data_IF_941159168633
#
_entry.id   IF_941159168633
#
_cell.length_a   1.000
_cell.length_b   1.000
_cell.length_c   1.000
_cell.angle_alpha   90.00
_cell.angle_beta   90.00
_cell.angle_gamma   90.00
#
_symmetry.space_group_name_H-M   'P 1'
#
loop_
_entity.id
_entity.type
_entity.pdbx_description
1 polymer ?
#
# COMPACT_ATOMS: atom_id res chain seq x y z
N UNK A 1 0.85 -0.06 -6.35
CA UNK A 1 -0.88 0.51 -6.60
C UNK A 1 -1.15 1.15 -5.26
N UNK A 2 -1.83 2.36 -5.26
CA UNK A 2 -2.46 2.92 -4.40
C UNK A 2 -3.49 2.40 -2.96
N UNK A 3 -3.02 2.23 -1.98
CA UNK A 3 -4.29 1.85 -1.47
C UNK A 3 -5.42 2.07 -1.22
N UNK A 4 -5.68 3.50 -1.55
CA UNK A 4 -6.81 3.70 -1.83
C UNK A 4 -7.68 3.79 -3.09
N UNK A 5 -7.01 3.19 -4.13
CA UNK A 5 -7.04 2.80 -5.63
C UNK A 5 -7.70 1.00 -4.77
N UNK A 6 -7.28 0.71 -4.29
CA UNK A 6 -7.67 -0.98 -3.96
C UNK A 6 -8.84 -0.92 -3.03
N UNK A 7 -9.24 0.10 -2.17
CA UNK A 7 -10.62 0.46 -1.55
C UNK A 7 -11.55 0.68 -1.87
N UNK A 8 -11.15 1.84 -3.27
CA UNK A 8 -12.13 2.35 -4.19
C UNK A 8 -12.67 0.79 -4.80
N UNK A 9 -11.85 0.19 -5.39
CA UNK A 9 -12.18 -1.53 -6.24
C UNK A 9 -12.79 -2.10 -5.63
N UNK A 10 -12.16 -2.27 -3.96
CA UNK A 10 -13.79 -3.47 -3.05
C UNK A 10 -14.68 -3.16 -2.80
N UNK A 11 -14.40 -2.04 -2.86
CA UNK A 11 -16.19 -1.19 -2.68
C UNK A 11 -17.00 -1.25 -3.79
N UNK A 12 -16.54 -0.98 -5.15
CA UNK A 12 -17.06 -1.35 -6.12
C UNK A 12 -17.46 -2.58 -6.31
N UNK A 13 -16.68 -3.64 -6.15
CA UNK A 13 -16.86 -5.36 -6.47
C UNK A 13 -18.10 -5.50 -5.31
N UNK A 14 -17.95 -4.90 -4.40
CA UNK A 14 -18.92 -4.75 -3.26
C UNK A 14 -20.66 -4.43 -3.70
N UNK A 15 -20.71 -3.39 -4.21
CA UNK A 15 -21.61 -2.89 -5.04
C UNK A 15 -22.46 -4.08 -5.79
N UNK A 16 -21.31 -3.59 -7.15
CA UNK A 16 -21.80 -5.10 -8.00
C UNK A 16 -22.37 -6.53 -7.19
N UNK A 17 -21.57 -7.01 -6.21
CA UNK A 17 -22.65 -8.05 -5.59
C UNK A 17 -23.82 -8.21 -4.66
N UNK A 18 -23.85 -6.66 -4.09
CA UNK A 18 -25.12 -6.02 -3.83
C UNK A 18 -26.28 -6.31 -5.02
N UNK A 19 -25.84 -5.78 -6.14
CA UNK A 19 -27.02 -5.49 -7.00
C UNK A 19 -27.12 -7.19 -7.64
N UNK A 20 -26.06 -8.09 -7.72
CA UNK A 20 -26.29 -9.52 -8.04
C UNK A 20 -27.32 -10.20 -7.31
N UNK A 21 -27.30 -10.31 -5.94
CA UNK A 21 -27.66 -10.65 -4.61
C UNK A 21 -28.76 -10.78 -4.61
N UNK A 22 -28.57 -8.90 -4.34
CA UNK A 22 -30.59 -8.69 -4.56
C UNK A 22 -31.16 -9.13 -5.91
N UNK A 23 -30.93 -9.30 -7.04
CA UNK A 23 -32.06 -9.44 -8.61
C UNK A 23 -32.15 -11.18 -8.47
N UNK A 24 -30.96 -11.72 -7.92
CA UNK A 24 -30.98 -13.20 -7.71
C UNK A 24 -32.22 -13.50 -7.10
N UNK A 25 -32.39 -13.05 -5.43
CA UNK A 25 -33.28 -12.99 -4.31
C UNK A 25 -34.70 -13.06 -4.62
N UNK A 26 -34.81 -11.67 -5.68
CA UNK A 26 -36.36 -11.65 -6.53
C UNK A 26 -36.55 -12.50 -7.01
N UNK A 27 -35.61 -13.24 -8.12
CA UNK A 27 -35.98 -14.05 -9.21
C UNK A 27 -36.16 -15.23 -8.48
N UNK A 28 -36.11 -15.15 -7.20
CA UNK A 28 -36.68 -16.88 -6.07
C UNK A 28 -38.09 -16.72 -5.55
N UNK A 29 -38.33 -15.26 -5.75
CA UNK A 29 -39.76 -15.44 -5.12
C UNK A 29 -40.92 -15.72 -5.62
N UNK A 30 -41.22 -16.94 -5.14
CA UNK A 30 -42.83 -17.50 -5.45
C UNK A 30 -44.08 -17.24 -5.07
N UNK A 31 -44.13 -16.09 -4.58
CA UNK A 31 -45.65 -15.04 -4.38
C UNK A 31 -46.34 -15.47 -3.82
N UNK A 32 -45.93 -16.40 -2.27
CA UNK A 32 -46.44 -16.90 -1.23
C UNK A 32 -46.31 -15.66 0.14
N UNK A 33 -45.35 -14.93 0.23
CA UNK A 33 -45.18 -13.81 1.17
C UNK A 33 -44.14 -12.64 0.87
N UNK A 34 -45.06 -11.80 0.46
CA UNK A 34 -44.47 -10.51 0.32
C UNK A 34 -43.04 -9.95 1.18
N UNK A 35 -42.17 -9.96 0.10
CA UNK A 35 -40.45 -10.13 0.73
C UNK A 35 -40.09 -8.72 1.16
N UNK A 36 -40.45 -8.31 1.83
CA UNK A 36 -40.44 -6.46 1.90
C UNK A 36 -38.78 -6.73 2.77
N UNK A 37 -38.08 -7.13 2.87
CA UNK A 37 -36.43 -7.44 3.30
C UNK A 37 -35.77 -8.82 3.10
N UNK A 38 -36.67 -9.68 2.41
CA UNK A 38 -35.20 -10.57 1.66
C UNK A 38 -33.97 -10.37 0.96
N UNK A 39 -34.71 -9.39 -0.01
CA UNK A 39 -33.61 -9.13 -1.48
C UNK A 39 -32.82 -8.26 -0.60
N UNK A 40 -33.08 -6.99 -0.26
CA UNK A 40 -32.26 -6.19 0.19
C UNK A 40 -31.13 -6.98 1.63
N UNK A 41 -31.83 -8.19 1.93
CA UNK A 41 -30.96 -8.78 3.42
C UNK A 41 -29.70 -9.46 2.07
N UNK A 42 -29.93 -10.16 1.10
CA UNK A 42 -29.19 -10.66 0.29
C UNK A 42 -28.07 -9.97 -0.81
N UNK A 43 -28.51 -8.73 -0.98
CA UNK A 43 -27.59 -7.77 -1.45
C UNK A 43 -26.49 -7.64 -0.31
N UNK A 44 -27.43 -6.83 1.05
CA UNK A 44 -25.95 -6.44 1.72
C UNK A 44 -25.18 -7.70 2.04
N UNK A 45 -25.72 -8.91 2.35
CA UNK A 45 -25.12 -11.03 2.37
C UNK A 45 -23.70 -10.51 1.38
N UNK A 46 -24.00 -10.38 0.20
CA UNK A 46 -23.18 -10.47 -0.64
C UNK A 46 -22.37 -9.66 -0.38
N UNK A 47 -23.09 -8.09 -0.17
CA UNK A 47 -21.59 -7.20 -0.29
C UNK A 47 -20.90 -7.20 0.71
N UNK A 48 -21.25 -7.57 2.18
CA UNK A 48 -20.30 -7.81 3.20
C UNK A 48 -19.69 -8.84 3.44
N UNK A 49 -19.49 -9.67 2.57
CA UNK A 49 -18.86 -10.88 2.30
C UNK A 49 -17.51 -10.74 1.33
N UNK A 50 -18.00 -9.88 -0.01
CA UNK A 50 -16.88 -9.19 -0.51
C UNK A 50 -15.86 -8.45 0.11
N UNK A 51 -16.75 -6.97 0.56
CA UNK A 51 -15.83 -6.11 1.02
C UNK A 51 -15.03 -6.01 2.68
N UNK A 52 -16.13 -6.97 3.67
CA UNK A 52 -15.29 -6.77 4.59
C UNK A 52 -13.85 -7.72 4.96
N UNK A 53 -13.70 -9.15 4.57
CA UNK A 53 -12.45 -9.81 4.31
C UNK A 53 -11.54 -8.99 4.04
N UNK A 54 -11.18 -8.65 2.81
CA UNK A 54 -11.01 -7.82 2.12
C UNK A 54 -10.23 -6.51 2.45
N UNK A 55 -11.03 -6.00 3.21
CA UNK A 55 -10.78 -4.96 3.98
C UNK A 55 -9.60 -5.16 5.06
N UNK A 56 -9.84 -6.02 6.08
CA UNK A 56 -9.54 -6.66 7.20
C UNK A 56 -7.82 -7.09 6.51
N UNK A 57 -8.04 -8.11 5.78
CA UNK A 57 -6.51 -8.41 4.61
C UNK A 57 -5.85 -7.23 4.45
N UNK A 58 -6.48 -6.31 3.79
CA UNK A 58 -5.80 -5.07 3.32
C UNK A 58 -4.94 -3.83 4.27
N UNK A 59 -6.16 -4.26 5.37
CA UNK A 59 -5.20 -3.49 6.58
C UNK A 59 -3.98 -4.31 7.42
N UNK A 60 -4.25 -5.06 7.15
CA UNK A 60 -3.46 -6.59 8.06
C UNK A 60 -2.05 -6.52 7.25
N UNK A 61 -2.37 -6.68 5.63
CA UNK A 61 -1.47 -6.04 4.58
C UNK A 61 -0.54 -5.26 4.77
N UNK A 62 -1.10 -3.99 4.82
CA UNK A 62 -0.34 -2.82 4.75
C UNK A 62 0.68 -2.34 6.10
N UNK A 63 0.17 -2.81 7.65
CA UNK A 63 0.98 -3.00 8.51
C UNK A 63 2.08 -3.90 8.26
N UNK A 64 1.55 -4.83 8.20
CA UNK A 64 2.87 -5.93 7.74
C UNK A 64 4.01 -5.18 6.92
N UNK A 65 3.46 -4.49 5.91
CA UNK A 65 4.43 -4.32 4.69
C UNK A 65 5.20 -3.14 5.60
N UNK A 66 4.34 -2.36 6.12
CA UNK A 66 5.80 -1.02 6.47
C UNK A 66 6.75 -1.83 7.98
N UNK A 67 6.10 -2.81 8.61
CA UNK A 67 7.04 -3.61 9.27
C UNK A 67 8.50 -4.17 8.48
N UNK A 68 8.19 -4.52 7.60
CA UNK A 68 8.87 -5.44 6.79
C UNK A 68 9.86 -4.46 6.12
N UNK A 69 8.77 -3.21 5.38
CA UNK A 69 10.28 -2.59 5.04
C UNK A 69 11.06 -1.67 5.88
N UNK A 70 10.38 -1.33 6.90
CA UNK A 70 11.38 -1.19 8.07
C UNK A 70 12.67 -1.62 8.52
N UNK A 71 12.45 -3.37 8.68
CA UNK A 71 13.24 -4.13 8.45
C UNK A 71 14.23 -4.34 7.78
N UNK A 72 13.76 -4.43 6.41
CA UNK A 72 14.66 -4.17 5.01
C UNK A 72 15.59 -2.96 5.18
N UNK A 73 14.80 -1.82 5.40
CA UNK A 73 15.79 -0.69 5.29
C UNK A 73 16.97 -0.99 6.57
N UNK A 74 16.58 -1.24 8.00
CA UNK A 74 18.08 -1.66 8.83
C UNK A 74 19.03 -2.59 8.31
N UNK A 75 18.37 -3.61 8.19
CA UNK A 75 19.37 -4.80 7.49
C UNK A 75 20.48 -4.55 6.20
N UNK A 76 19.46 -3.09 5.60
CA UNK A 76 20.22 -2.67 4.52
C UNK A 76 22.04 -1.39 4.98
N UNK A 77 21.08 -0.91 6.01
CA UNK A 77 22.46 0.32 6.34
C UNK A 77 24.09 -0.38 7.28
N UNK A 78 24.56 -0.21 6.85
CA UNK A 78 26.13 0.08 7.25
C UNK A 78 26.14 -0.24 8.75
N UNK A 79 26.86 -1.92 8.97
CA UNK A 79 27.20 -1.72 10.46
C UNK A 79 28.20 -0.82 10.72
N UNK A 80 27.60 -0.66 12.22
CA UNK A 80 28.46 1.10 12.80
C UNK A 80 29.03 0.32 13.84
N UNK A 81 30.22 0.94 14.47
CA UNK A 81 31.22 0.87 15.65
C UNK A 81 30.43 1.12 16.63
N UNK A 82 30.59 0.91 17.70
CA UNK A 82 29.30 0.49 18.91
C UNK A 82 29.59 2.02 19.35
N UNK A 83 30.29 2.85 19.62
CA UNK A 83 30.46 4.34 20.04
C UNK A 83 29.17 5.28 19.53
N UNK A 84 28.48 4.90 18.83
CA UNK A 84 26.99 5.95 18.38
C UNK A 84 25.55 5.20 17.55
N UNK A 85 25.42 3.62 17.80
CA UNK A 85 24.73 2.91 17.02
C UNK A 85 23.62 3.58 17.04
N UNK A 86 23.04 3.29 18.18
CA UNK A 86 21.26 3.28 18.53
C UNK A 86 20.62 4.53 18.13
N UNK A 87 21.11 6.10 18.33
CA UNK A 87 20.31 7.07 18.22
C UNK A 87 20.63 7.88 16.73
N UNK A 88 21.71 7.27 16.03
CA UNK A 88 21.53 7.18 14.72
C UNK A 88 21.37 6.27 13.86
N UNK A 89 21.13 5.30 14.36
CA UNK A 89 20.61 4.37 13.36
C UNK A 89 19.30 4.67 12.83
N UNK A 90 18.22 5.22 14.37
CA UNK A 90 16.78 5.39 14.17
C UNK A 90 16.64 6.84 12.88
N UNK A 91 18.00 7.28 13.02
CA UNK A 91 18.07 8.75 12.06
C UNK A 91 18.09 8.23 10.78
N UNK A 92 18.98 7.58 10.34
CA UNK A 92 19.43 7.18 9.04
C UNK A 92 18.53 6.51 8.81
N UNK A 93 17.53 5.91 9.03
CA UNK A 93 16.06 4.97 8.50
C UNK A 93 15.43 6.02 8.20
N UNK A 94 15.10 6.72 9.13
CA UNK A 94 14.58 8.19 8.31
C UNK A 94 14.85 8.86 7.25
N UNK A 95 15.88 9.08 7.64
CA UNK A 95 16.71 10.00 6.09
C UNK A 95 16.50 8.98 4.54
N UNK A 96 16.58 7.47 5.08
CA UNK A 96 16.58 6.55 3.85
C UNK A 96 15.09 6.57 3.35
N UNK A 97 14.01 6.77 4.54
CA UNK A 97 12.44 6.94 3.94
C UNK A 97 12.25 8.14 3.56
N UNK A 98 12.47 9.28 4.11
CA UNK A 98 12.83 10.25 3.51
C UNK A 98 12.81 10.51 2.21
N UNK A 99 14.38 10.24 1.60
CA UNK A 99 14.97 10.30 0.34
C UNK A 99 13.92 8.80 -0.50
N UNK A 100 14.14 8.31 0.00
CA UNK A 100 13.06 7.16 -0.98
C UNK A 100 11.82 7.76 -1.38
N UNK A 101 10.95 8.11 -0.43
CA UNK A 101 9.64 8.99 -0.56
C UNK A 101 9.93 10.27 -1.57
N UNK A 102 11.03 10.82 -1.66
CA UNK A 102 11.64 11.93 -2.04
C UNK A 102 11.91 11.51 -3.65
N UNK A 103 11.98 10.64 -3.53
CA UNK A 103 12.79 9.87 -5.40
C UNK A 103 11.75 9.29 -5.97
N UNK A 104 10.02 9.21 -5.24
CA UNK A 104 9.08 9.30 -5.82
C UNK A 104 8.40 9.82 -6.81
N UNK A 105 9.35 11.72 -6.25
CA UNK A 105 8.37 12.85 -6.66
C UNK A 105 9.40 13.31 -7.76
N UNK A 106 10.66 12.35 -8.39
CA UNK A 106 11.32 12.68 -9.36
C UNK A 106 10.68 12.24 -10.63
N UNK A 107 10.96 12.69 -11.89
CA UNK A 107 10.56 11.87 -13.29
C UNK A 107 11.11 10.72 -13.24
N UNK A 108 9.85 9.50 -13.97
CA UNK A 108 10.57 8.29 -14.07
C UNK A 108 11.87 7.61 -14.65
N UNK A 109 12.08 8.68 -15.69
CA UNK A 109 12.59 8.61 -16.67
C UNK A 109 14.34 9.38 -16.41
N UNK A 110 14.41 10.14 -14.81
CA UNK A 110 15.97 10.68 -14.76
C UNK A 110 16.82 9.98 -14.78
N UNK A 111 17.93 9.68 -15.36
CA UNK A 111 18.69 9.17 -14.65
C UNK A 111 19.31 9.25 -13.29
N UNK A 112 19.29 8.99 -12.23
CA UNK A 112 19.38 9.25 -10.84
C UNK A 112 20.94 9.09 -10.65
N UNK A 113 21.68 10.55 -10.32
CA UNK A 113 22.81 10.35 -9.79
C UNK A 113 23.67 9.76 -8.60
N UNK A 114 25.03 9.38 -8.70
CA UNK A 114 25.34 8.53 -7.81
C UNK A 114 25.91 8.97 -6.03
N UNK A 115 26.10 10.47 -6.12
CA UNK A 115 26.22 11.68 -5.25
C UNK A 115 25.04 12.10 -5.06
N UNK A 116 24.78 12.45 -3.48
CA UNK A 116 23.86 13.28 -2.54
C UNK A 116 24.07 14.90 -3.43
N UNK A 117 25.30 15.17 -3.24
CA UNK A 117 25.09 17.01 -3.94
C UNK A 117 24.68 16.87 -5.39
N UNK A 118 24.63 16.02 -6.09
CA UNK A 118 24.40 15.76 -7.50
C UNK A 118 22.50 15.67 -7.56
N UNK A 119 21.84 15.21 -6.82
CA UNK A 119 20.67 14.51 -6.05
C UNK A 119 19.74 15.35 -5.75
N UNK A 120 20.17 16.41 -4.93
CA UNK A 120 19.94 16.70 -3.78
C UNK A 120 19.21 18.60 -4.71
N UNK A 121 20.10 18.92 -5.41
CA UNK A 121 19.07 20.33 -6.71
C UNK A 121 18.01 19.75 -7.53
N UNK A 122 18.06 18.75 -7.92
CA UNK A 122 17.02 17.84 -8.43
C UNK A 122 15.69 17.45 -7.60
N UNK A 123 16.13 17.37 -6.16
CA UNK A 123 14.73 17.06 -5.26
C UNK A 123 14.39 18.48 -4.91
N UNK A 124 15.03 19.62 -4.49
CA UNK A 124 14.86 20.43 -4.18
C UNK A 124 13.98 21.55 -5.64
N UNK A 125 14.24 21.27 -6.66
CA UNK A 125 13.16 21.36 -7.69
C UNK A 125 11.58 20.96 -8.13
N UNK A 126 11.45 19.61 -6.78
CA UNK A 126 10.22 19.29 -6.69
C UNK A 126 9.60 19.26 -5.55
N UNK A 127 10.74 20.14 -4.83
CA UNK A 127 9.86 21.18 -3.31
C UNK A 127 10.05 20.13 -1.76
N UNK A 128 11.36 19.22 -2.68
CA UNK A 128 11.51 18.11 -1.63
C UNK A 128 12.78 18.66 -0.85
N UNK A 129 12.74 19.11 0.48
CA UNK A 129 13.97 19.73 1.06
C UNK A 129 14.58 18.17 2.01
N UNK A 130 15.60 17.47 1.87
CA UNK A 130 16.36 16.23 2.57
C UNK A 130 17.50 17.03 3.41
N UNK A 131 17.58 16.34 4.74
CA UNK A 131 18.45 16.81 5.86
C UNK A 131 19.73 16.95 4.90
N UNK A 132 20.37 17.29 5.22
CA UNK A 132 22.61 17.69 4.86
C UNK A 132 22.65 16.66 5.42
N UNK A 133 22.45 15.63 6.45
CA UNK A 133 22.88 14.85 6.88
C UNK A 133 22.99 13.14 5.97
N UNK A 134 22.21 13.90 5.43
CA UNK A 134 21.55 12.60 3.81
C UNK A 134 23.12 12.07 2.98
N UNK A 135 23.25 10.73 3.54
CA UNK A 135 24.64 10.16 2.74
C UNK A 135 24.59 9.30 1.70
N UNK A 136 25.58 9.58 0.67
CA UNK A 136 25.45 9.01 -0.32
C UNK A 136 25.05 7.79 -0.82
N UNK A 137 25.71 6.39 0.00
CA UNK A 137 25.55 5.29 0.62
C UNK A 137 23.64 5.38 0.63
N UNK A 138 22.94 6.14 1.39
CA UNK A 138 21.43 6.16 1.45
C UNK A 138 21.07 6.10 0.17
N UNK A 139 21.25 6.39 -0.98
CA UNK A 139 20.59 6.50 -2.11
C UNK A 139 20.36 4.75 -2.77
N UNK A 140 21.03 4.13 -3.08
CA UNK A 140 20.94 2.65 -3.55
C UNK A 140 19.80 2.59 -2.15
N UNK A 141 20.16 2.02 -0.91
CA UNK A 141 18.75 1.33 -0.35
C UNK A 141 18.00 2.39 -0.08
N UNK A 142 17.60 3.19 -0.59
CA UNK A 142 15.96 4.37 -0.88
C UNK A 142 15.36 3.83 -2.16
N UNK A 143 16.31 2.94 -3.02
CA UNK A 143 15.98 2.74 -4.45
C UNK A 143 15.07 1.61 -4.31
N UNK A 144 15.75 0.72 -3.57
CA UNK A 144 15.51 -0.89 -2.61
C UNK A 144 14.46 -0.57 -2.20
N UNK A 145 14.43 -0.08 -1.75
CA UNK A 145 13.09 0.47 -0.31
C UNK A 145 11.83 0.34 -1.45
N UNK A 146 12.05 1.64 -2.14
CA UNK A 146 10.98 1.98 -3.00
C UNK A 146 10.83 0.57 -4.15
N UNK A 147 11.35 -0.39 -4.70
CA UNK A 147 11.13 -1.40 -5.38
C UNK A 147 10.21 -2.33 -4.51
N UNK A 148 10.92 -2.29 -3.32
CA UNK A 148 10.09 -3.43 -2.54
C UNK A 148 8.88 -2.82 -1.89
N UNK A 149 8.70 -2.01 -1.69
CA UNK A 149 7.43 -1.12 -1.90
C UNK A 149 6.40 -1.25 -2.64
N UNK A 150 6.96 -0.99 -3.80
CA UNK A 150 6.04 -1.26 -5.04
C UNK A 150 5.44 -2.54 -5.03
N UNK A 151 6.26 -4.34 -4.88
CA UNK A 151 5.89 -5.08 -5.07
C UNK A 151 5.58 -5.84 -3.72
N UNK A 152 5.05 -5.21 -2.98
CA UNK A 152 4.78 -5.12 -1.47
C UNK A 152 3.45 -4.40 -1.57
N UNK A 153 3.38 -3.85 -2.05
CA UNK A 153 1.55 -3.04 -2.45
C UNK A 153 1.17 -3.49 -4.18
N UNK A 154 1.90 -4.45 -4.68
CA UNK A 154 1.12 -5.20 -6.23
C UNK A 154 0.77 -6.36 -5.57
N UNK A 155 1.43 -6.97 -4.85
CA UNK A 155 0.56 -7.94 -4.06
C UNK A 155 -0.04 -8.21 -3.10
N UNK A 156 -0.09 -7.35 -2.28
CA UNK A 156 -1.20 -6.84 -1.19
C UNK A 156 -2.53 -6.65 -2.18
N UNK A 157 -2.72 -6.08 -3.31
CA UNK A 157 -3.76 -5.36 -4.18
C UNK A 157 -4.37 -6.36 -4.80
N UNK A 158 -3.20 -7.16 -5.47
CA UNK A 158 -3.93 -8.70 -6.06
C UNK A 158 -4.47 -9.46 -4.84
N UNK A 159 -3.92 -10.05 -3.97
CA UNK A 159 -4.29 -10.84 -2.93
C UNK A 159 -5.84 -10.19 -2.65
N UNK A 160 -5.89 -9.09 -1.87
CA UNK A 160 -7.18 -8.19 -1.48
C UNK A 160 -8.43 -8.37 -2.49
N UNK A 161 -7.88 -7.98 -4.07
CA UNK A 161 -8.55 -8.17 -4.84
C UNK A 161 -9.43 -9.63 -4.91
N UNK A 162 -8.30 -10.63 -5.02
CA UNK A 162 -8.74 -12.23 -5.71
C UNK A 162 -9.63 -12.45 -3.96
N UNK A 163 -9.85 -12.12 -3.16
CA UNK A 163 -10.44 -12.35 -1.82
C UNK A 163 -11.75 -11.23 -1.90
N UNK A 164 -12.25 -10.15 -2.36
CA UNK A 164 -13.29 -9.56 -2.67
C UNK A 164 -13.76 -10.35 -3.80
N UNK A 165 -13.49 -10.59 -4.88
CA UNK A 165 -14.15 -11.03 -5.55
C UNK A 165 -14.31 -12.58 -5.31
N UNK A 166 -13.73 -13.03 -4.73
CA UNK A 166 -14.38 -14.35 -4.08
C UNK A 166 -15.31 -14.81 -3.12
N UNK A 167 -15.78 -13.54 -2.37
CA UNK A 167 -16.38 -13.19 -1.87
C UNK A 167 -17.97 -12.34 -2.01
N UNK A 168 -17.95 -11.89 -3.41
CA UNK A 168 -18.73 -11.68 -4.07
C UNK A 168 -19.70 -12.28 -5.23
#
# INVERSE_FOLDING_TARGET
MSSMLVLAIVVAVGLVAFFIGRQRAVAQDNGSVKPHSRAHYHGWWAFLLAVLPALLLLAVWNIGSSIYLDRHIHAALPERTADSAVASEALDVSLVKSLAKGLRQLDANIQLPASFAELQPLLAAKGVALATDTQDYMIPIAVEANAVQGRLGMIGAVVTLALSIAGA
#
